data_IF_812126795478
#
_entry.id   IF_812126795478
#
_cell.length_a   1.000
_cell.length_b   1.000
_cell.length_c   1.000
_cell.angle_alpha   90.00
_cell.angle_beta   90.00
_cell.angle_gamma   90.00
#
_symmetry.space_group_name_H-M   'P 1'
#
loop_
_entity.id
_entity.type
_entity.pdbx_description
1 polymer ?
#
# COMPACT_ATOMS: atom_id res chain seq x y z
N UNK A 1 14.00 29.65 30.17
CA UNK A 1 13.64 29.06 28.92
C UNK A 1 12.69 27.90 29.20
N UNK A 2 11.35 27.91 29.20
CA UNK A 2 10.48 27.21 29.81
C UNK A 2 10.52 25.69 28.92
N UNK A 3 10.89 24.51 29.96
CA UNK A 3 11.23 23.05 29.23
C UNK A 3 9.99 21.90 29.65
N UNK A 4 9.09 22.85 29.95
CA UNK A 4 7.19 21.97 29.99
C UNK A 4 6.50 21.50 28.50
N UNK A 5 7.03 20.08 29.09
CA UNK A 5 6.12 18.93 27.68
C UNK A 5 4.73 19.69 27.54
N UNK A 6 4.23 20.49 26.92
CA UNK A 6 3.04 20.83 26.94
C UNK A 6 1.90 19.47 26.75
N UNK A 7 1.46 19.98 27.36
CA UNK A 7 -0.29 19.12 27.81
C UNK A 7 -0.48 17.91 26.95
N UNK A 8 0.53 16.61 27.83
CA UNK A 8 0.47 15.62 27.19
C UNK A 8 -1.05 14.39 27.15
N UNK A 9 -2.24 15.51 27.99
CA UNK A 9 -3.63 15.05 27.47
C UNK A 9 -4.72 16.15 26.82
N UNK A 10 -4.74 16.60 25.74
CA UNK A 10 -5.43 16.89 25.28
C UNK A 10 -6.67 16.53 25.17
N UNK A 11 -7.57 17.61 25.98
CA UNK A 11 -8.96 17.03 26.62
C UNK A 11 -9.97 17.63 25.49
N UNK A 12 -9.87 18.39 24.77
CA UNK A 12 -10.79 18.79 23.77
C UNK A 12 -10.49 17.78 21.93
N UNK A 13 -10.74 17.33 21.50
CA UNK A 13 -10.65 16.89 19.54
C UNK A 13 -10.71 18.27 19.04
N UNK A 14 -9.55 17.50 17.83
CA UNK A 14 -9.27 18.71 16.53
C UNK A 14 -10.28 19.15 16.61
N UNK A 15 -10.23 20.70 16.59
CA UNK A 15 -11.36 21.64 15.69
C UNK A 15 -11.51 21.54 14.39
N UNK A 16 -10.73 21.46 13.46
CA UNK A 16 -10.79 20.96 12.44
C UNK A 16 -10.56 20.13 11.51
N UNK A 17 -11.70 19.41 11.51
CA UNK A 17 -11.86 17.91 10.66
C UNK A 17 -12.23 17.96 9.65
N UNK A 18 -12.02 17.04 8.76
CA UNK A 18 -12.32 16.91 7.17
C UNK A 18 -13.24 16.23 7.59
N UNK A 19 -14.72 17.03 6.60
CA UNK A 19 -16.04 16.50 7.31
C UNK A 19 -16.55 15.64 5.93
N UNK A 20 -15.50 14.99 4.73
CA UNK A 20 -15.04 14.28 3.66
C UNK A 20 -13.96 13.54 3.73
N UNK A 21 -13.84 11.97 3.92
CA UNK A 21 -12.93 11.51 3.07
C UNK A 21 -12.61 11.78 1.77
N UNK A 22 -10.90 11.89 1.97
CA UNK A 22 -9.86 11.95 0.36
C UNK A 22 -10.14 11.39 -0.35
N UNK A 23 -10.58 11.58 -1.63
CA UNK A 23 -11.15 11.05 -2.81
C UNK A 23 -9.96 11.95 -4.10
N UNK A 24 -8.96 10.50 -4.94
CA UNK A 24 -8.21 10.51 -5.21
C UNK A 24 -8.38 11.13 -7.08
N UNK A 25 -9.50 10.85 -7.39
CA UNK A 25 -10.49 10.82 -8.54
C UNK A 25 -11.20 12.26 -8.59
N UNK A 26 -12.11 12.55 -7.43
CA UNK A 26 -13.10 13.62 -7.55
C UNK A 26 -12.19 14.97 -8.51
N UNK A 27 -11.58 15.27 -8.97
CA UNK A 27 -10.70 16.39 -10.04
C UNK A 27 -9.96 15.72 -10.96
N UNK A 28 -9.09 14.81 -10.74
CA UNK A 28 -7.79 14.08 -11.55
C UNK A 28 -8.72 12.78 -12.45
N UNK A 29 -8.76 12.85 -13.70
CA UNK A 29 -9.46 12.07 -14.43
C UNK A 29 -8.25 11.20 -15.53
N UNK A 30 -7.00 11.48 -15.30
CA UNK A 30 -5.92 10.91 -15.69
C UNK A 30 -6.14 9.05 -16.08
N UNK A 31 -6.47 9.29 -17.03
CA UNK A 31 -6.56 7.33 -17.60
C UNK A 31 -5.44 6.49 -16.66
N UNK A 32 -4.12 6.99 -16.36
CA UNK A 32 -3.16 6.60 -15.63
C UNK A 32 -3.83 6.39 -14.17
N UNK A 33 -4.65 7.72 -13.56
CA UNK A 33 -4.57 7.02 -11.99
C UNK A 33 -6.40 6.26 -11.72
N UNK A 34 -7.07 6.10 -13.16
CA UNK A 34 -8.03 5.29 -13.47
C UNK A 34 -7.68 3.93 -13.20
N UNK A 35 -6.42 3.62 -14.11
CA UNK A 35 -6.02 2.10 -14.39
C UNK A 35 -5.54 1.57 -12.94
N UNK A 36 -4.80 2.61 -12.06
CA UNK A 36 -4.22 1.93 -10.56
C UNK A 36 -5.24 2.11 -9.79
N UNK A 37 -6.15 2.95 -9.66
CA UNK A 37 -7.64 2.52 -8.56
C UNK A 37 -8.11 1.16 -8.85
N UNK A 38 -8.57 0.74 -10.06
CA UNK A 38 -8.83 -0.28 -10.98
C UNK A 38 -8.07 -1.46 -10.62
N UNK A 39 -7.04 -1.55 -10.26
CA UNK A 39 -5.89 -2.75 -10.25
C UNK A 39 -6.12 -3.28 -8.93
N UNK A 40 -6.52 -5.07 -8.83
CA UNK A 40 -7.00 -6.03 -8.39
C UNK A 40 -5.22 -6.34 -7.61
N UNK A 41 -4.77 -6.13 -5.86
CA UNK A 41 -3.58 -6.89 -5.94
C UNK A 41 -4.12 -8.30 -4.91
N UNK A 42 -4.11 -9.11 -5.68
CA UNK A 42 -4.57 -10.42 -5.45
C UNK A 42 -3.00 -11.85 -4.51
N UNK A 43 -1.90 -10.86 -4.56
CA UNK A 43 -1.13 -11.42 -4.42
C UNK A 43 -0.54 -11.19 -2.44
N UNK A 44 -1.50 -10.32 -2.30
CA UNK A 44 -0.87 -9.58 -0.67
C UNK A 44 -2.10 -9.76 0.40
N UNK A 45 -1.10 -10.42 1.87
CA UNK A 45 -1.78 -9.61 2.51
C UNK A 45 -2.62 -8.98 3.22
N UNK A 46 -3.61 -8.34 3.64
CA UNK A 46 -4.79 -7.45 4.13
C UNK A 46 -4.05 -6.42 4.60
N UNK A 47 -3.11 -6.77 5.34
CA UNK A 47 -2.22 -5.28 5.64
C UNK A 47 -1.26 -4.68 4.66
N UNK A 48 -0.28 -5.46 4.00
CA UNK A 48 -0.02 -4.99 3.07
C UNK A 48 -0.95 -4.35 1.39
N UNK A 49 -2.21 -5.03 1.37
CA UNK A 49 -2.97 -4.65 0.17
C UNK A 49 -3.22 -3.14 1.08
N UNK A 50 -3.83 -2.92 2.64
CA UNK A 50 -3.83 -1.66 2.69
C UNK A 50 -2.65 -0.29 2.59
N UNK A 51 -1.89 -0.92 3.09
CA UNK A 51 -0.66 -0.14 2.78
C UNK A 51 -0.59 0.48 1.19
N UNK A 52 -0.83 -0.65 0.46
CA UNK A 52 -0.45 0.18 -0.92
C UNK A 52 -1.76 0.86 -1.32
N UNK A 53 -3.20 0.10 -1.17
CA UNK A 53 -4.24 0.98 -1.59
C UNK A 53 -4.23 2.30 -1.04
N UNK A 54 -3.80 2.38 0.54
CA UNK A 54 -3.19 4.22 0.73
C UNK A 54 -1.71 4.70 -0.25
N UNK A 55 -1.18 4.02 -0.52
CA UNK A 55 -0.46 4.73 -1.63
C UNK A 55 -1.37 5.37 -3.12
N UNK A 56 -2.00 4.20 -3.62
CA UNK A 56 -2.62 4.81 -4.71
C UNK A 56 -3.79 5.61 -4.39
N UNK A 57 -4.35 5.38 -3.28
CA UNK A 57 -5.65 6.70 -2.58
C UNK A 57 -5.10 8.17 -2.83
N UNK A 58 -3.86 8.08 -2.01
CA UNK A 58 -3.05 9.68 -1.69
C UNK A 58 -2.04 10.15 -2.91
N UNK A 59 -2.12 9.45 -3.95
CA UNK A 59 -1.23 9.40 -5.42
C UNK A 59 0.16 9.50 -5.01
N UNK A 60 0.44 8.79 -4.04
CA UNK A 60 1.99 8.55 -3.41
C UNK A 60 2.26 7.07 -3.90
N UNK A 61 1.65 6.37 -4.90
CA UNK A 61 1.81 5.27 -5.77
C UNK A 61 3.01 5.13 -6.85
N UNK A 62 4.29 4.95 -6.74
CA UNK A 62 5.32 5.35 -8.17
C UNK A 62 5.46 3.24 -8.18
N UNK A 63 5.18 3.62 -10.31
CA UNK A 63 5.17 2.05 -10.36
C UNK A 63 6.84 2.31 -10.62
N UNK A 64 7.22 0.91 -10.56
CA UNK A 64 8.13 0.12 -11.34
C UNK A 64 8.70 0.29 -13.04
N UNK A 65 10.00 1.01 -13.35
CA UNK A 65 9.99 1.34 -14.69
C UNK A 65 10.74 0.11 -15.45
N UNK A 66 11.76 -0.72 -14.68
CA UNK A 66 12.14 -2.44 -14.86
C UNK A 66 11.44 -2.99 -13.73
N UNK A 67 11.11 -4.55 -14.11
CA UNK A 67 11.06 -5.47 -12.95
C UNK A 67 12.27 -5.22 -12.10
N UNK A 68 11.80 -5.29 -10.99
CA UNK A 68 12.97 -5.96 -10.36
C UNK A 68 13.14 -7.38 -10.06
N UNK A 69 14.09 -7.45 -8.98
CA UNK A 69 14.51 -8.93 -8.49
C UNK A 69 13.57 -9.67 -7.44
N UNK A 70 13.43 -10.90 -7.80
CA UNK A 70 12.62 -11.41 -6.71
C UNK A 70 13.41 -12.14 -5.81
N UNK A 71 13.08 -11.66 -4.62
CA UNK A 71 13.54 -12.79 -3.43
C UNK A 71 13.57 -14.16 -3.72
N UNK A 72 13.02 -14.70 -3.68
CA UNK A 72 12.59 -16.30 -3.93
C UNK A 72 13.46 -17.08 -4.99
N UNK A 73 12.80 -16.41 -6.27
CA UNK A 73 13.51 -17.04 -7.46
C UNK A 73 15.05 -16.49 -7.55
N UNK A 74 15.59 -15.60 -7.19
CA UNK A 74 16.67 -14.69 -7.48
C UNK A 74 16.86 -13.84 -9.06
N UNK A 75 15.58 -14.13 -9.62
CA UNK A 75 15.73 -13.99 -11.08
C UNK A 75 14.67 -12.12 -11.56
N UNK A 76 14.74 -11.63 -12.40
CA UNK A 76 14.37 -9.74 -12.45
C UNK A 76 13.37 -10.19 -12.71
N UNK A 77 11.94 -10.49 -12.28
CA UNK A 77 10.72 -11.15 -12.68
C UNK A 77 9.47 -10.48 -12.37
N UNK A 78 9.91 -9.01 -11.08
CA UNK A 78 8.65 -8.45 -10.27
C UNK A 78 8.04 -7.62 -10.88
N UNK A 79 7.05 -7.81 -11.36
CA UNK A 79 6.34 -6.49 -12.37
C UNK A 79 5.77 -5.99 -11.34
N UNK A 80 5.08 -5.79 -10.31
CA UNK A 80 4.02 -5.09 -8.96
C UNK A 80 5.08 -4.46 -8.67
N UNK A 81 4.79 -2.81 -8.35
CA UNK A 81 5.70 -1.90 -7.36
C UNK A 81 5.44 -2.61 -5.90
N UNK A 82 6.15 -2.11 -5.26
CA UNK A 82 6.20 -2.32 -3.79
C UNK A 82 6.21 -4.20 -3.47
N UNK A 83 6.64 -4.99 -4.50
CA UNK A 83 6.92 -6.42 -3.88
C UNK A 83 8.50 -6.35 -4.71
N UNK A 84 8.15 -7.69 -3.46
CA UNK A 84 10.01 -7.95 -2.94
C UNK A 84 9.81 -9.59 -4.18
N UNK A 85 8.94 -10.11 -3.83
CA UNK A 85 8.79 -11.63 -5.06
C UNK A 85 7.82 -11.48 -6.09
N UNK A 86 8.38 -12.16 -6.50
CA UNK A 86 7.45 -12.07 -8.19
C UNK A 86 5.71 -13.04 -7.67
N UNK A 87 4.91 -12.99 -8.79
CA UNK A 87 3.74 -13.35 -8.54
C UNK A 87 3.42 -14.97 -8.81
N UNK A 88 4.55 -15.65 -9.49
CA UNK A 88 5.33 -17.28 -9.93
C UNK A 88 5.31 -17.57 -8.04
N UNK A 89 6.07 -17.11 -7.37
CA UNK A 89 6.58 -17.64 -6.05
C UNK A 89 5.52 -16.93 -5.07
N UNK A 90 4.40 -16.24 -5.23
CA UNK A 90 3.52 -16.09 -4.43
C UNK A 90 2.64 -16.93 -4.30
N UNK A 91 2.51 -17.69 -5.50
CA UNK A 91 1.30 -18.81 -6.09
C UNK A 91 1.52 -20.30 -5.74
N UNK A 92 3.04 -20.62 -5.47
CA UNK A 92 3.68 -21.70 -5.49
C UNK A 92 3.87 -21.96 -3.88
N UNK A 93 4.34 -20.55 -3.63
CA UNK A 93 4.67 -20.53 -1.77
C UNK A 93 3.49 -20.37 -1.00
N UNK A 94 2.39 -19.82 -1.68
CA UNK A 94 1.24 -19.52 -0.63
C UNK A 94 1.68 -18.38 0.04
N UNK A 95 2.83 -17.32 -0.20
CA UNK A 95 3.29 -16.32 0.76
C UNK A 95 3.02 -14.91 0.06
N UNK A 96 3.03 -13.80 0.84
CA UNK A 96 2.50 -11.83 0.49
C UNK A 96 3.88 -11.16 -0.67
N UNK A 97 3.78 -10.97 -1.49
CA UNK A 97 4.78 -10.59 -2.48
C UNK A 97 5.34 -9.20 -1.77
N UNK A 98 5.16 -8.84 -0.92
CA UNK A 98 5.59 -7.67 -0.30
C UNK A 98 6.33 -8.00 1.15
N UNK A 99 5.63 -8.54 1.85
CA UNK A 99 6.32 -9.12 3.08
C UNK A 99 6.82 -10.18 3.25
N UNK A 100 6.57 -11.16 2.55
CA UNK A 100 7.23 -12.54 2.18
C UNK A 100 6.31 -13.40 3.83
N UNK A 101 5.20 -12.84 4.30
CA UNK A 101 4.84 -13.77 5.20
C UNK A 101 3.68 -14.50 4.65
N UNK A 102 3.58 -15.68 4.94
CA UNK A 102 2.18 -16.63 4.32
C UNK A 102 0.90 -16.05 4.73
N UNK A 103 0.39 -16.21 3.62
CA UNK A 103 -1.36 -15.74 3.87
C UNK A 103 -2.07 -16.36 4.36
N UNK A 104 -1.83 -17.51 4.72
CA UNK A 104 -2.68 -18.16 5.83
C UNK A 104 -3.51 -17.21 6.48
N UNK A 105 -4.96 -16.99 6.20
CA UNK A 105 -6.14 -16.73 7.11
C UNK A 105 -5.90 -15.80 8.40
N UNK A 106 -6.60 -14.92 8.07
CA UNK A 106 -7.23 -13.97 8.69
C UNK A 106 -8.98 -13.96 7.96
N UNK A 107 -9.38 -14.66 8.26
CA UNK A 107 -10.97 -15.04 8.21
C UNK A 107 -11.20 -13.23 8.86
N UNK A 108 -12.33 -13.13 7.89
CA UNK A 108 -12.65 -11.61 8.15
C UNK A 108 -13.62 -11.24 9.62
#
# INVERSE_FOLDING_TARGET
>A
MSSQKGNASRSRPQKYKNVTKFKNDKYDSSKMFQSLNQMQMTDLCSRCEEIISWKIKYKKYKPLSVAAFCIKCEERTVKAAYHNVCSKCCEELKICGKCSENIEEKEP
#
